data_IF_600685809373
#
_entry.id   IF_600685809373
#
_cell.length_a   1.000
_cell.length_b   1.000
_cell.length_c   1.000
_cell.angle_alpha   90.00
_cell.angle_beta   90.00
_cell.angle_gamma   90.00
#
_symmetry.space_group_name_H-M   'P 1'
#
loop_
_entity.id
_entity.type
_entity.pdbx_description
1 polymer ?
#
# COMPACT_ATOMS: atom_id res chain seq x y z
N UNK A 1 5.50 2.51 -13.95
CA UNK A 1 6.51 3.46 -14.45
C UNK A 1 7.02 3.82 -15.63
N UNK A 2 6.90 2.57 -16.79
CA UNK A 2 7.83 2.33 -17.67
C UNK A 2 6.70 2.83 -18.84
N UNK A 3 5.67 2.90 -19.14
CA UNK A 3 4.70 2.94 -20.50
C UNK A 3 3.91 4.03 -20.71
N UNK A 4 3.61 4.13 -19.28
CA UNK A 4 1.68 5.54 -19.07
C UNK A 4 2.47 6.36 -19.04
N UNK A 5 3.31 6.80 -18.28
CA UNK A 5 3.27 8.27 -17.90
C UNK A 5 4.75 8.93 -19.72
N UNK A 6 4.28 10.11 -20.23
CA UNK A 6 4.35 10.35 -21.37
C UNK A 6 5.23 12.06 -21.38
N UNK A 7 6.30 11.93 -20.46
CA UNK A 7 6.59 13.27 -20.51
C UNK A 7 8.09 13.60 -20.63
N UNK A 8 8.50 12.34 -21.92
CA UNK A 8 9.89 12.66 -22.47
C UNK A 8 9.56 12.11 -23.63
N UNK A 9 10.14 13.30 -25.34
CA UNK A 9 9.57 13.11 -26.32
C UNK A 9 10.38 11.91 -26.80
N UNK A 10 11.57 11.33 -26.61
CA UNK A 10 12.31 10.18 -27.08
C UNK A 10 11.53 8.67 -26.24
N UNK A 11 10.89 8.80 -25.26
CA UNK A 11 10.41 7.61 -24.42
C UNK A 11 9.33 7.41 -23.53
N UNK A 12 8.66 6.34 -24.04
CA UNK A 12 7.51 6.49 -22.75
C UNK A 12 8.16 6.07 -21.21
N UNK A 13 6.77 6.28 -20.82
CA UNK A 13 7.63 6.20 -19.00
C UNK A 13 8.28 7.23 -18.31
N UNK A 14 8.77 7.39 -16.81
CA UNK A 14 9.42 7.94 -16.50
C UNK A 14 10.81 8.01 -16.06
N UNK A 15 11.76 7.20 -17.08
CA UNK A 15 13.49 6.47 -17.30
C UNK A 15 13.63 6.34 -15.85
N UNK A 16 13.56 5.91 -14.46
CA UNK A 16 13.74 5.84 -13.80
C UNK A 16 14.93 4.80 -13.64
N UNK A 17 15.46 4.80 -12.86
CA UNK A 17 16.82 3.77 -12.43
C UNK A 17 16.25 2.33 -11.92
N UNK A 18 17.10 1.72 -12.11
CA UNK A 18 16.79 0.33 -11.73
C UNK A 18 16.36 -0.07 -10.45
N UNK A 19 17.45 0.88 -9.50
CA UNK A 19 17.35 0.45 -7.86
C UNK A 19 15.88 1.05 -7.62
N UNK A 20 15.40 2.41 -7.89
CA UNK A 20 13.96 2.71 -7.64
C UNK A 20 12.95 1.88 -8.40
N UNK A 21 13.24 1.21 -9.63
CA UNK A 21 12.09 0.27 -10.36
C UNK A 21 11.89 -0.90 -9.14
N UNK A 22 13.26 -1.25 -8.92
CA UNK A 22 13.37 -2.24 -7.98
C UNK A 22 12.65 -2.21 -6.72
N UNK A 23 12.74 -1.04 -5.89
CA UNK A 23 12.20 -0.67 -4.65
C UNK A 23 10.48 -0.42 -4.77
N UNK A 24 10.06 -0.22 -6.19
CA UNK A 24 8.90 0.07 -5.96
C UNK A 24 7.68 -1.26 -6.15
N UNK A 25 8.58 -2.35 -6.75
CA UNK A 25 8.07 -3.90 -7.37
C UNK A 25 7.97 -4.73 -6.26
N UNK A 26 7.45 -4.46 -4.60
CA UNK A 26 7.43 -5.35 -3.86
C UNK A 26 7.20 -6.76 -3.62
N UNK A 27 6.32 -6.82 -4.52
CA UNK A 27 6.19 -8.29 -4.71
C UNK A 27 5.58 -8.93 -6.52
N UNK A 28 6.21 -9.81 -6.99
CA UNK A 28 5.67 -10.51 -8.30
C UNK A 28 5.10 -11.94 -8.40
N UNK A 29 4.73 -12.25 -8.93
CA UNK A 29 4.36 -13.54 -9.03
C UNK A 29 5.30 -14.34 -9.83
N UNK A 30 5.87 -15.55 -9.76
CA UNK A 30 6.98 -15.90 -11.12
C UNK A 30 6.48 -15.97 -12.18
N UNK A 31 5.42 -16.06 -12.86
CA UNK A 31 4.74 -15.61 -14.28
C UNK A 31 5.27 -14.35 -14.48
N UNK A 32 4.66 -13.48 -13.96
CA UNK A 32 5.24 -12.07 -14.02
C UNK A 32 6.64 -11.91 -14.49
N UNK A 33 7.40 -12.14 -13.13
CA UNK A 33 8.46 -11.94 -13.15
C UNK A 33 9.74 -12.36 -14.42
N UNK A 34 9.01 -13.28 -15.19
CA UNK A 34 9.75 -14.08 -16.27
C UNK A 34 10.04 -12.93 -17.39
N UNK A 35 8.82 -12.04 -17.27
CA UNK A 35 8.50 -11.09 -18.17
C UNK A 35 8.92 -9.22 -18.01
N UNK A 36 9.17 -9.56 -16.61
CA UNK A 36 10.12 -8.16 -16.24
C UNK A 36 11.76 -8.27 -16.48
N UNK A 37 12.31 -9.25 -16.71
CA UNK A 37 13.99 -9.11 -17.25
C UNK A 37 14.60 -9.20 -15.98
N UNK A 38 15.69 -8.12 -15.77
CA UNK A 38 16.51 -7.95 -14.75
C UNK A 38 15.86 -8.08 -13.62
N UNK A 39 14.63 -7.12 -13.62
CA UNK A 39 13.85 -6.74 -12.23
C UNK A 39 13.32 -8.10 -11.84
N UNK A 40 12.71 -8.89 -12.67
CA UNK A 40 11.62 -10.20 -12.28
C UNK A 40 13.25 -11.05 -11.78
N UNK A 41 14.15 -10.89 -12.07
CA UNK A 41 15.01 -12.26 -11.84
C UNK A 41 15.55 -12.19 -9.77
N UNK A 42 15.03 -11.21 -9.27
CA UNK A 42 15.30 -11.44 -8.11
C UNK A 42 14.27 -12.07 -7.34
N UNK A 43 13.09 -12.47 -7.78
CA UNK A 43 11.82 -13.33 -7.26
C UNK A 43 12.02 -14.70 -7.67
N UNK A 44 12.35 -14.72 -8.72
CA UNK A 44 12.92 -16.00 -9.23
C UNK A 44 14.20 -16.96 -8.76
N UNK A 45 15.15 -15.79 -8.28
CA UNK A 45 16.34 -16.42 -7.43
C UNK A 45 15.82 -16.44 -6.11
N UNK A 46 14.56 -15.85 -5.43
CA UNK A 46 14.10 -15.70 -3.76
C UNK A 46 15.48 -14.78 -3.03
N UNK A 47 16.03 -13.66 -4.05
CA UNK A 47 16.86 -12.58 -3.64
C UNK A 47 16.31 -11.71 -2.95
N UNK A 48 16.95 -10.74 -1.86
CA UNK A 48 16.11 -9.40 -1.44
C UNK A 48 16.48 -8.26 -2.24
N UNK A 49 15.49 -7.41 -2.03
CA UNK A 49 16.18 -5.67 -2.44
C UNK A 49 17.21 -5.11 -1.80
N UNK A 50 16.83 -4.04 -2.17
CA UNK A 50 18.07 -2.87 -1.68
C UNK A 50 17.82 -2.81 -0.54
N UNK A 51 19.31 -2.53 0.69
CA UNK A 51 18.51 -1.94 1.94
C UNK A 51 17.52 -0.61 1.63
N UNK A 52 17.48 0.05 1.41
CA UNK A 52 16.41 0.97 0.84
C UNK A 52 15.01 1.00 0.58
N UNK A 53 15.38 -0.37 -0.52
CA UNK A 53 13.47 -0.88 -0.87
C UNK A 53 13.37 -1.71 0.35
N UNK A 54 13.70 -2.40 1.32
CA UNK A 54 13.87 -3.11 2.69
C UNK A 54 13.02 -1.99 3.30
N UNK A 55 13.67 -0.98 3.62
CA UNK A 55 13.27 -0.05 4.65
C UNK A 55 12.19 0.80 4.08
N UNK A 56 11.75 1.21 3.01
CA UNK A 56 10.51 1.62 2.38
C UNK A 56 9.52 1.23 2.71
N UNK A 57 9.63 -0.57 2.31
CA UNK A 57 8.32 -1.69 2.81
C UNK A 57 7.90 -1.49 4.19
N UNK A 58 9.02 -1.40 5.00
CA UNK A 58 8.47 -1.24 6.24
C UNK A 58 7.98 0.38 7.24
N UNK A 59 8.76 1.26 6.23
CA UNK A 59 8.80 2.70 6.54
C UNK A 59 7.35 3.12 6.32
N UNK A 60 6.77 2.40 5.46
CA UNK A 60 4.96 2.72 4.47
C UNK A 60 4.22 1.62 5.86
N UNK A 61 4.55 1.06 6.17
CA UNK A 61 4.23 0.03 6.75
C UNK A 61 3.50 0.72 8.37
N UNK A 62 4.18 1.29 9.00
CA UNK A 62 4.75 1.77 9.91
C UNK A 62 3.14 3.18 9.92
N UNK A 63 3.84 4.12 8.99
CA UNK A 63 2.64 5.00 8.67
C UNK A 63 1.52 4.66 8.51
N UNK A 64 1.24 3.86 7.82
CA UNK A 64 -0.02 3.24 7.40
C UNK A 64 -0.66 2.73 8.46
N UNK A 65 0.04 1.26 9.50
CA UNK A 65 -0.92 0.94 10.54
C UNK A 65 -1.19 1.99 11.69
N UNK A 66 -0.25 3.52 11.42
CA UNK A 66 -0.62 4.21 13.11
C UNK A 66 -1.69 5.18 12.12
N UNK A 67 -1.71 5.13 10.97
CA UNK A 67 -2.99 6.31 10.46
C UNK A 67 -4.02 5.46 10.90
N UNK A 68 -4.72 4.39 9.96
CA UNK A 68 -5.33 3.13 10.56
C UNK A 68 -6.42 3.20 11.76
N UNK A 69 -5.01 3.10 12.65
CA UNK A 69 -5.58 2.93 14.47
C UNK A 69 -6.23 4.59 14.59
N UNK A 70 -5.37 5.57 14.02
CA UNK A 70 -6.67 7.31 14.14
C UNK A 70 -7.65 7.35 13.43
N UNK A 71 -7.41 6.89 12.31
CA UNK A 71 -8.97 6.88 11.09
C UNK A 71 -9.87 5.62 11.83
N UNK A 72 -9.71 4.46 12.05
CA UNK A 72 -10.72 3.56 13.16
C UNK A 72 -11.06 4.49 14.10
N UNK A 73 -10.62 4.83 15.29
CA UNK A 73 -10.75 5.41 16.28
C UNK A 73 -11.85 6.73 15.71
N UNK A 74 -11.35 7.61 14.84
CA UNK A 74 -11.65 8.61 14.27
C UNK A 74 -13.54 8.75 14.11
N UNK A 75 -13.43 7.71 13.01
CA UNK A 75 -14.75 7.18 12.20
C UNK A 75 -15.92 6.36 13.46
N UNK A 76 -15.48 5.79 14.64
CA UNK A 76 -16.42 5.07 15.47
C UNK A 76 -16.11 3.61 15.10
N UNK A 77 -15.31 3.04 14.44
CA UNK A 77 -15.35 1.77 13.59
C UNK A 77 -14.35 0.86 14.23
N UNK A 78 -13.79 1.29 15.22
CA UNK A 78 -13.09 0.95 16.31
C UNK A 78 -12.81 1.61 17.49
N UNK A 79 -13.25 0.52 18.90
CA UNK A 79 -12.85 1.58 20.29
C UNK A 79 -11.63 1.66 20.50
N UNK A 80 -11.32 2.80 22.03
CA UNK A 80 -10.48 2.68 22.71
C UNK A 80 -10.27 1.22 23.47
N UNK A 81 -11.15 0.84 23.86
CA UNK A 81 -11.15 -0.41 24.70
C UNK A 81 -10.88 -1.75 23.93
N UNK A 82 -10.99 -1.65 22.76
CA UNK A 82 -10.57 -2.67 21.86
C UNK A 82 -9.37 -2.95 21.67
N UNK A 83 -8.51 -1.83 21.52
CA UNK A 83 -7.57 -1.37 20.45
C UNK A 83 -5.94 -1.85 22.26
N UNK A 84 -7.01 -1.35 23.66
CA UNK A 84 -6.41 -1.80 24.79
C UNK A 84 -5.95 -3.51 24.80
N UNK A 85 -6.72 -4.06 24.07
CA UNK A 85 -6.73 -5.23 24.14
C UNK A 85 -5.27 -5.82 23.14
N UNK A 86 -4.62 -4.93 22.37
CA UNK A 86 -3.58 -4.98 21.55
C UNK A 86 -2.10 -4.46 22.17
N UNK A 87 -1.38 -5.62 22.80
CA UNK A 87 -0.14 -5.22 23.77
C UNK A 87 0.58 -4.24 23.23
N UNK A 88 0.91 -3.73 21.86
CA UNK A 88 1.88 -2.18 21.12
C UNK A 88 0.72 -1.41 21.85
N UNK A 89 -0.47 -0.92 21.37
CA UNK A 89 -0.90 -0.17 22.19
C UNK A 89 -1.23 0.13 23.60
N UNK A 90 -1.51 -0.91 24.44
CA UNK A 90 -1.70 -1.05 26.07
C UNK A 90 -0.42 -0.58 26.95
N UNK A 91 0.42 -0.83 26.28
CA UNK A 91 1.86 -0.06 26.84
C UNK A 91 1.84 0.98 26.46
N UNK A 92 2.10 2.19 25.64
CA UNK A 92 2.02 3.17 25.39
C UNK A 92 0.94 4.16 25.91
N UNK A 93 -0.39 3.52 26.18
CA UNK A 93 -1.48 3.98 26.33
C UNK A 93 -1.37 3.92 27.97
N UNK A 94 -0.99 3.27 28.58
CA UNK A 94 -0.45 3.33 29.98
C UNK A 94 0.68 4.36 30.09
N UNK A 95 1.53 3.98 29.62
CA UNK A 95 2.71 5.12 29.79
C UNK A 95 2.29 6.49 29.84
N UNK A 96 1.49 6.89 28.41
CA UNK A 96 0.56 8.19 28.60
C UNK A 96 -0.13 8.39 29.76
N UNK A 97 -0.72 8.00 29.84
CA UNK A 97 -1.68 7.52 31.70
C UNK A 97 -0.81 8.39 32.62
N UNK A 98 0.27 7.25 32.91
CA UNK A 98 1.40 7.56 34.14
C UNK A 98 2.13 8.62 34.10
N UNK A 99 2.41 9.21 32.76
CA UNK A 99 2.92 10.89 32.58
C UNK A 99 2.30 11.64 32.20
N UNK A 100 0.71 11.52 32.19
CA UNK A 100 -0.17 12.60 31.89
C UNK A 100 -1.58 11.83 32.66
N UNK A 101 -1.48 12.26 34.12
CA UNK A 101 -2.87 11.20 34.80
C UNK A 101 -4.02 12.09 34.55
N UNK A 102 -5.17 11.21 34.29
CA UNK A 102 -6.50 12.24 33.47
C UNK A 102 -6.38 12.53 32.32
N UNK A 103 -5.62 12.96 31.31
CA UNK A 103 -5.03 13.11 29.99
C UNK A 103 -6.46 11.68 28.83
N UNK A 104 -7.33 12.27 28.69
CA UNK A 104 -8.70 11.64 28.28
C UNK A 104 -8.21 12.41 26.52
N UNK A 105 -9.28 11.83 25.55
CA UNK A 105 -9.38 12.01 24.26
C UNK A 105 -8.50 11.78 23.58
N UNK A 106 -8.70 12.83 22.22
CA UNK A 106 -7.61 12.71 21.43
C UNK A 106 -6.37 13.07 21.95
N UNK A 107 -6.12 13.75 22.86
CA UNK A 107 -5.19 14.47 23.37
C UNK A 107 -3.63 12.65 23.61
N UNK A 108 -4.46 12.20 24.57
CA UNK A 108 -4.09 10.98 24.63
C UNK A 108 -3.79 10.03 23.83
N UNK A 109 -4.83 9.97 22.71
CA UNK A 109 -4.66 8.87 21.47
C UNK A 109 -3.47 9.65 20.27
N UNK A 110 -3.20 10.94 20.43
CA UNK A 110 -2.01 11.18 18.95
C UNK A 110 -0.74 11.05 20.64
N UNK A 111 -0.97 11.19 22.10
CA UNK A 111 0.71 10.92 22.54
C UNK A 111 0.72 9.42 22.89
N UNK A 112 -0.24 8.18 22.89
CA UNK A 112 -0.12 7.23 22.29
C UNK A 112 0.14 7.01 20.89
N UNK A 113 0.07 7.42 20.06
CA UNK A 113 0.50 6.88 18.69
C UNK A 113 1.45 7.69 18.32
N UNK A 114 1.99 8.76 18.86
CA UNK A 114 3.27 9.44 18.48
C UNK A 114 4.54 8.36 19.61
N UNK A 115 4.08 7.88 20.38
CA UNK A 115 5.07 6.90 21.25
C UNK A 115 5.18 5.38 20.41
N UNK A 116 4.08 4.77 19.88
CA UNK A 116 4.02 3.85 19.02
C UNK A 116 5.11 3.53 17.86
N UNK A 117 4.96 5.16 17.17
CA UNK A 117 5.83 5.38 15.65
C UNK A 117 7.32 5.85 16.19
N UNK A 118 7.30 6.02 17.68
CA UNK A 118 8.79 6.57 17.60
C UNK A 118 9.55 5.02 18.42
N UNK A 119 8.99 4.31 18.95
CA UNK A 119 9.34 2.77 19.16
C UNK A 119 9.50 1.60 18.21
N UNK A 120 8.68 1.81 17.35
CA UNK A 120 8.89 1.34 15.81
C UNK A 120 10.06 2.08 14.98
N UNK A 121 9.95 2.73 15.14
CA UNK A 121 11.14 3.61 14.44
C UNK A 121 12.76 3.59 14.94
N UNK A 122 13.21 3.45 16.43
CA UNK A 122 13.88 3.20 16.92
C UNK A 122 14.13 1.75 17.15
N UNK A 123 13.20 0.81 17.33
CA UNK A 123 13.92 -0.97 17.44
C UNK A 123 13.71 -0.79 15.82
N UNK A 124 13.57 -0.46 14.83
CA UNK A 124 13.74 -1.02 13.14
C UNK A 124 15.32 -0.44 12.92
N UNK A 125 15.65 0.63 13.81
CA UNK A 125 17.25 0.61 13.55
C UNK A 125 17.66 0.29 13.95
N UNK A 126 17.94 -0.03 15.44
CA UNK A 126 18.43 -1.23 16.26
C UNK A 126 18.93 -2.04 15.91
N UNK A 127 17.76 -3.03 15.30
CA UNK A 127 17.49 -4.66 15.19
C UNK A 127 18.04 -4.37 13.84
N UNK A 128 18.00 -3.61 12.53
CA UNK A 128 18.77 -3.38 11.31
C UNK A 128 20.12 -3.02 11.17
N UNK A 129 20.69 -2.07 12.56
CA UNK A 129 21.87 -1.92 12.43
C UNK A 129 22.57 -3.61 12.83
N UNK A 130 22.46 -3.85 14.40
CA UNK A 130 22.46 -5.40 14.37
C UNK A 130 22.67 -6.23 13.53
N UNK A 131 21.73 -6.49 12.67
CA UNK A 131 21.53 -7.80 11.59
C UNK A 131 22.53 -6.98 10.13
N UNK A 132 22.40 -5.61 9.98
CA UNK A 132 23.60 -5.29 9.24
C UNK A 132 25.48 -5.50 9.30
N UNK A 133 25.48 -5.09 10.57
CA UNK A 133 26.74 -5.37 11.61
C UNK A 133 27.24 -7.08 11.61
N UNK A 134 26.86 -7.33 11.57
CA UNK A 134 26.60 -8.98 11.66
C UNK A 134 26.64 -9.47 10.68
N UNK A 135 25.65 -9.60 9.54
CA UNK A 135 26.04 -9.76 7.80
C UNK A 135 27.48 -9.39 7.68
N UNK A 136 27.37 -8.23 7.86
CA UNK A 136 28.69 -7.23 7.15
C UNK A 136 28.92 -7.25 5.65
N UNK A 137 27.77 -7.14 4.77
CA UNK A 137 27.90 -7.13 3.21
C UNK A 137 28.56 -5.73 2.90
N UNK A 138 29.81 -6.76 2.65
CA UNK A 138 30.45 -5.32 0.97
C UNK A 138 30.38 -4.91 -0.37
N UNK A 139 28.76 -5.29 -0.74
CA UNK A 139 28.62 -4.84 -1.57
C UNK A 139 26.88 -5.14 -1.69
N UNK A 140 26.21 -4.42 -2.59
CA UNK A 140 24.76 -4.45 -3.00
C UNK A 140 24.27 -5.39 -3.05
N UNK A 141 25.24 -6.64 -3.94
CA UNK A 141 24.82 -8.09 -4.64
C UNK A 141 25.03 -8.85 -3.36
N UNK A 142 25.76 -8.66 -2.33
CA UNK A 142 25.93 -8.95 -1.17
C UNK A 142 24.89 -8.50 -0.26
N UNK A 143 24.22 -7.59 -0.26
CA UNK A 143 22.75 -7.30 0.73
C UNK A 143 21.87 -7.83 -0.15
N UNK A 144 21.69 -8.70 -1.58
CA UNK A 144 20.81 -9.00 -2.10
C UNK A 144 20.85 -10.41 -1.94
N UNK A 145 21.60 -11.18 -1.64
CA UNK A 145 22.28 -12.21 -1.42
C UNK A 145 21.31 -12.62 0.07
N UNK A 146 21.68 -11.76 1.05
CA UNK A 146 22.19 -11.58 2.02
C UNK A 146 20.06 -12.19 2.59
N UNK A 147 19.78 -12.99 3.98
CA UNK A 147 18.39 -12.66 4.65
C UNK A 147 17.94 -11.25 4.66
N UNK A 148 16.73 -10.59 4.88
CA UNK A 148 16.37 -9.80 4.99
C UNK A 148 17.12 -8.81 6.44
N UNK A 149 18.04 -7.91 5.99
CA UNK A 149 18.73 -6.89 7.27
C UNK A 149 17.56 -5.62 7.35
N UNK A 150 16.84 -5.35 7.08
CA UNK A 150 16.05 -4.39 7.51
C UNK A 150 14.89 -5.07 8.40
N UNK A 151 14.92 -4.87 9.52
CA UNK A 151 14.03 -5.52 10.47
C UNK A 151 13.60 -5.10 11.50
N UNK A 152 12.41 -5.44 11.96
CA UNK A 152 12.18 -5.28 13.98
C UNK A 152 12.57 -6.13 14.64
N UNK A 153 13.24 -6.06 15.73
CA UNK A 153 13.32 -6.92 16.94
C UNK A 153 12.18 -7.85 16.64
N UNK A 154 12.31 -9.57 16.99
CA UNK A 154 11.07 -10.53 17.54
C UNK A 154 10.39 -9.87 17.99
N UNK A 155 10.67 -9.18 19.66
CA UNK A 155 9.39 -9.19 20.29
C UNK A 155 8.34 -7.97 19.75
N UNK A 156 9.03 -6.83 18.69
CA UNK A 156 8.33 -5.68 18.58
C UNK A 156 7.43 -5.94 17.03
N UNK A 157 8.22 -6.74 16.39
CA UNK A 157 7.41 -7.89 14.80
C UNK A 157 6.57 -8.42 15.59
N UNK A 158 6.30 -9.45 16.56
CA UNK A 158 5.11 -9.64 17.11
C UNK A 158 4.46 -9.09 17.59
N UNK A 159 4.41 -7.95 18.16
CA UNK A 159 3.24 -6.91 18.33
C UNK A 159 2.95 -6.25 17.44
N UNK A 160 3.76 -5.92 16.49
CA UNK A 160 3.36 -5.01 15.47
C UNK A 160 2.32 -6.26 14.34
N UNK A 161 2.73 -7.40 14.24
CA UNK A 161 1.67 -8.65 13.62
C UNK A 161 0.44 -8.58 14.62
N UNK A 162 0.39 -8.46 16.13
CA UNK A 162 -0.99 -8.79 16.35
C UNK A 162 -1.86 -7.49 16.39
N UNK A 163 -1.04 -6.00 16.08
CA UNK A 163 -1.93 -5.03 15.85
C UNK A 163 -2.29 -4.91 14.52
N UNK A 164 -1.48 -5.16 13.50
CA UNK A 164 -1.90 -5.87 11.82
C UNK A 164 -3.57 -6.55 12.00
N UNK A 165 -2.94 -8.28 12.67
CA UNK A 165 -4.03 -8.87 12.65
C UNK A 165 -4.99 -8.56 13.44
N UNK A 166 -5.13 -7.37 14.47
CA UNK A 166 -6.60 -6.66 14.94
C UNK A 166 -7.07 -5.52 14.11
N UNK A 167 -6.62 -5.18 13.21
CA UNK A 167 -6.82 -4.00 12.38
C UNK A 167 -7.32 -4.74 11.38
N UNK A 168 -6.81 -5.74 10.67
CA UNK A 168 -7.02 -6.79 9.44
C UNK A 168 -8.72 -7.43 10.26
N UNK A 169 -8.59 -7.76 11.54
CA UNK A 169 -10.71 -8.51 11.84
C UNK A 169 -11.30 -7.49 12.43
N UNK A 170 -10.83 -6.36 12.43
CA UNK A 170 -11.73 -5.07 12.88
C UNK A 170 -12.28 -3.89 12.39
N UNK A 171 -11.28 -3.24 11.66
CA UNK A 171 -11.39 -2.55 10.66
C UNK A 171 -11.27 -2.79 8.96
N UNK A 172 -10.65 -3.58 8.36
CA UNK A 172 -10.66 -3.65 7.26
C UNK A 172 -11.90 -4.52 6.86
N UNK A 173 -11.77 -5.73 7.81
CA UNK A 173 -13.67 -6.71 7.22
C UNK A 173 -14.92 -6.05 8.08
N UNK A 174 -14.97 -4.81 8.44
CA UNK A 174 -15.93 -3.89 9.49
C UNK A 174 -16.89 -3.76 8.43
N UNK A 175 -18.34 -4.04 8.65
CA UNK A 175 -19.32 -4.39 7.74
C UNK A 175 -19.36 -3.06 7.31
N UNK A 176 -19.29 -1.69 7.77
CA UNK A 176 -19.33 -0.26 6.66
C UNK A 176 -18.74 -0.54 5.46
N UNK A 177 -17.12 -0.74 5.77
CA UNK A 177 -15.70 -0.79 4.87
C UNK A 177 -16.40 -1.60 3.98
N UNK A 178 -16.72 -2.99 4.19
CA UNK A 178 -17.36 -4.18 2.88
C UNK A 178 -18.30 -3.47 2.38
N UNK A 179 -19.38 -2.70 2.78
CA UNK A 179 -20.43 -2.13 2.19
C UNK A 179 -19.60 -1.26 1.29
N UNK A 180 -18.98 -0.47 1.43
CA UNK A 180 -18.53 0.80 0.48
C UNK A 180 -17.03 -0.07 -0.45
N UNK A 181 -16.90 -0.93 -0.09
CA UNK A 181 -15.69 -1.52 -0.78
C UNK A 181 -16.92 -2.52 -2.26
N UNK A 182 -17.69 -3.08 -1.56
CA UNK A 182 -18.95 -3.87 -2.76
C UNK A 182 -19.47 -2.70 -3.52
N UNK A 183 -19.61 -1.76 -2.97
CA UNK A 183 -20.14 -0.41 -3.98
C UNK A 183 -18.92 0.22 -5.32
N UNK A 184 -18.16 0.12 -4.47
CA UNK A 184 -16.39 0.75 -5.66
C UNK A 184 -16.55 -0.57 -6.61
N UNK A 185 -16.25 -1.88 -6.07
CA UNK A 185 -16.15 -3.15 -6.98
C UNK A 185 -17.30 -2.57 -8.30
N UNK A 186 -18.50 -3.03 -7.40
CA UNK A 186 -19.73 -2.43 -8.56
C UNK A 186 -19.64 -1.33 -9.68
N UNK A 187 -19.05 -0.40 -8.92
CA UNK A 187 -18.82 0.79 -10.07
C UNK A 187 -17.43 0.46 -10.96
N UNK A 188 -16.48 0.21 -10.66
CA UNK A 188 -15.73 -0.24 -11.60
C UNK A 188 -16.22 -1.57 -12.72
N UNK A 189 -16.92 -2.51 -11.95
CA UNK A 189 -17.30 -3.86 -12.72
C UNK A 189 -18.07 -2.90 -14.09
N UNK A 190 -19.40 -2.21 -13.69
CA UNK A 190 -20.28 -1.81 -14.59
C UNK A 190 -19.56 -0.98 -15.40
N UNK A 191 -18.74 0.22 -15.13
CA UNK A 191 -17.86 1.06 -15.87
C UNK A 191 -17.10 0.09 -16.88
N UNK A 192 -16.17 -0.87 -16.53
CA UNK A 192 -15.40 -1.91 -17.71
C UNK A 192 -16.34 -2.46 -18.13
N UNK A 193 -17.36 -2.99 -17.90
CA UNK A 193 -18.25 -3.70 -19.00
C UNK A 193 -18.74 -3.21 -20.01
N UNK A 194 -19.10 -1.47 -19.39
CA UNK A 194 -19.81 -0.53 -20.67
C UNK A 194 -18.65 -0.12 -21.50
N UNK A 195 -17.64 0.03 -21.31
CA UNK A 195 -16.19 0.51 -21.75
C UNK A 195 -16.02 -0.57 -22.87
N UNK A 196 -16.23 -1.59 -22.57
CA UNK A 196 -15.68 -3.12 -23.76
C UNK A 196 -16.86 -3.29 -24.05
N UNK A 197 -18.18 -2.75 -24.09
CA UNK A 197 -19.64 -3.32 -24.92
C UNK A 197 -19.26 -2.08 -25.96
N UNK A 198 -18.95 -1.25 -25.94
CA UNK A 198 -19.23 0.39 -26.29
C UNK A 198 -17.66 1.32 -26.70
N UNK A 199 -16.80 0.77 -26.67
CA UNK A 199 -15.31 1.74 -26.62
C UNK A 199 -15.36 2.99 -27.04
N UNK A 200 -16.54 3.55 -28.25
CA UNK A 200 -17.00 4.89 -28.30
C UNK A 200 -17.20 5.47 -27.11
N UNK A 201 -17.37 5.10 -26.02
CA UNK A 201 -18.23 5.53 -24.43
C UNK A 201 -16.77 6.44 -23.75
N UNK A 202 -15.76 5.88 -24.07
CA UNK A 202 -14.36 6.27 -23.91
C UNK A 202 -13.70 7.29 -24.42
N UNK A 203 -12.71 8.31 -23.59
CA UNK A 203 -12.55 9.58 -24.33
C UNK A 203 -11.48 8.52 -25.53
N UNK A 204 -11.07 9.59 -26.37
CA UNK A 204 -10.59 9.11 -28.03
C UNK A 204 -9.07 8.66 -27.62
N UNK A 205 -8.07 9.02 -26.72
CA UNK A 205 -7.37 8.77 -26.63
C UNK A 205 -6.90 7.59 -25.88
N UNK A 206 -8.39 6.70 -25.30
CA UNK A 206 -8.52 5.60 -24.87
C UNK A 206 -8.97 4.60 -25.68
N UNK A 207 -9.35 5.16 -27.06
CA UNK A 207 -9.79 4.06 -28.11
C UNK A 207 -8.65 3.26 -28.73
N UNK A 208 -8.92 1.90 -29.66
CA UNK A 208 -8.29 1.55 -30.36
C UNK A 208 -8.85 1.66 -31.71
N UNK A 209 -8.38 1.20 -32.82
CA UNK A 209 -8.63 1.33 -33.82
C UNK A 209 -9.93 0.31 -34.21
N UNK A 210 -10.55 0.56 -35.09
CA UNK A 210 -11.59 -0.95 -35.15
C UNK A 210 -10.82 -2.13 -35.49
N UNK A 211 -10.63 -3.00 -35.00
CA UNK A 211 -10.18 -4.83 -35.21
C UNK A 211 -9.27 -4.87 -34.65
N UNK A 212 -8.99 -3.78 -33.27
CA UNK A 212 -7.93 -4.01 -33.06
C UNK A 212 -8.09 -5.43 -31.47
N UNK A 213 -7.50 -6.23 -31.17
CA UNK A 213 -7.45 -7.06 -30.31
C UNK A 213 -7.99 -6.79 -29.24
N UNK A 214 -9.42 -7.43 -28.59
CA UNK A 214 -10.00 -7.20 -27.18
C UNK A 214 -9.22 -7.31 -26.08
N UNK A 215 -8.21 -8.02 -26.03
CA UNK A 215 -7.52 -7.76 -24.53
C UNK A 215 -6.54 -6.59 -24.88
N UNK A 216 -6.18 -5.85 -26.02
CA UNK A 216 -5.71 -4.72 -25.70
C UNK A 216 -6.36 -3.61 -25.62
N UNK A 217 -7.63 -3.15 -25.92
CA UNK A 217 -8.54 -2.02 -25.37
C UNK A 217 -9.24 -3.13 -23.82
N UNK A 218 -9.36 -4.07 -23.16
CA UNK A 218 -9.37 -4.44 -21.74
C UNK A 218 -8.65 -3.76 -21.34
N UNK A 219 -6.86 -3.70 -22.02
CA UNK A 219 -5.87 -3.32 -21.23
C UNK A 219 -5.89 -1.42 -21.20
N UNK A 220 -6.49 -0.79 -22.09
CA UNK A 220 -6.68 0.66 -22.56
C UNK A 220 -7.84 1.16 -21.42
N UNK A 221 -9.13 0.25 -21.20
CA UNK A 221 -9.79 0.57 -19.99
C UNK A 221 -9.20 0.21 -18.98
N UNK A 222 -8.72 -0.43 -18.38
CA UNK A 222 -7.98 -0.74 -17.25
C UNK A 222 -7.05 0.48 -16.89
N UNK A 223 -6.19 0.63 -17.89
CA UNK A 223 -5.24 2.23 -17.58
C UNK A 223 -6.26 3.49 -17.59
N UNK A 224 -7.33 3.34 -18.15
CA UNK A 224 -7.89 4.82 -18.00
C UNK A 224 -9.09 4.65 -16.62
N UNK A 225 -9.57 3.49 -16.47
CA UNK A 225 -9.87 3.11 -14.87
C UNK A 225 -9.18 3.55 -13.89
N UNK A 226 -7.60 2.65 -13.64
CA UNK A 226 -6.69 2.75 -12.69
C UNK A 226 -6.23 4.67 -12.45
N UNK A 227 -6.37 5.23 -13.44
CA UNK A 227 -5.94 6.79 -13.54
C UNK A 227 -6.80 7.47 -12.60
N UNK A 228 -7.67 7.07 -12.12
CA UNK A 228 -9.42 8.06 -11.79
C UNK A 228 -9.08 8.13 -10.28
N UNK A 229 -9.01 9.40 -10.03
CA UNK A 229 -9.50 9.55 -8.65
C UNK A 229 -11.11 9.13 -8.20
N UNK A 230 -11.27 8.61 -7.09
CA UNK A 230 -12.70 8.28 -6.20
C UNK A 230 -13.92 9.00 -6.94
N UNK A 231 -13.63 10.54 -6.68
CA UNK A 231 -14.30 11.45 -6.87
C UNK A 231 -14.62 11.17 -8.54
N UNK A 232 -14.01 11.20 -8.81
CA UNK A 232 -13.47 11.37 -10.79
C UNK A 232 -14.75 10.01 -11.41
N UNK A 233 -14.30 8.50 -10.85
CA UNK A 233 -14.70 7.34 -11.05
C UNK A 233 -16.27 7.27 -10.38
N UNK A 234 -16.40 8.31 -9.45
CA UNK A 234 -17.92 8.11 -9.50
C UNK A 234 -19.05 9.11 -9.75
N UNK A 235 -18.00 10.18 -10.62
CA UNK A 235 -19.08 10.65 -11.60
C UNK A 235 -19.21 10.50 -12.40
N UNK A 236 -18.42 10.21 -13.25
CA UNK A 236 -18.38 9.30 -14.67
C UNK A 236 -18.94 7.74 -14.72
N UNK A 237 -18.83 7.41 -13.60
CA UNK A 237 -19.95 5.99 -13.13
C UNK A 237 -21.52 6.89 -13.91
N UNK A 238 -21.69 8.04 -12.81
CA UNK A 238 -23.02 8.43 -13.00
C UNK A 238 -23.66 8.83 -14.19
N UNK A 239 -22.74 9.96 -14.85
CA UNK A 239 -22.43 10.20 -16.18
C UNK A 239 -23.17 9.19 -17.53
N UNK A 240 -22.34 7.71 -17.13
CA UNK A 240 -22.97 6.72 -18.12
C UNK A 240 -24.37 5.99 -17.99
N UNK A 241 -24.46 5.93 -16.72
CA UNK A 241 -26.17 4.98 -15.90
C UNK A 241 -26.87 6.22 -15.80
N UNK A 242 -26.94 7.19 -15.36
CA UNK A 242 -27.67 8.12 -15.25
C UNK A 242 -28.10 9.33 -16.24
N UNK A 243 -29.68 9.25 -16.10
CA UNK A 243 -29.80 10.07 -17.43
C UNK A 243 -30.05 11.50 -16.64
N UNK A 244 -28.99 12.54 -16.58
CA UNK A 244 -29.25 13.70 -15.88
C UNK A 244 -30.04 14.63 -17.05
N UNK A 245 -31.14 15.60 -17.19
CA UNK A 245 -31.52 16.13 -17.74
C UNK A 245 -31.10 17.50 -17.96
N UNK A 246 -30.50 18.05 -19.71
CA UNK A 246 -29.25 18.84 -19.86
C UNK A 246 -29.69 20.25 -19.66
#
# INVERSE_FOLDING_TARGET
VDSLEQHYAQIDGLNLMFETREGILKHCSAANARELGELGHRFLQNKQPSLEAQLTNLADEIAYNNHDVDDGLRSGLVSIEQLEEVRLFAVYRREVEQTWPGLGGRRAIYETLRRIINALIVDLIQASQAAIEEANPQSVDEVRASPQLIRFSEPLRAQARELKQFLHANLYRHYQVNRMTSKARRIINEMFAAFLAEPGLLPSSYQLERGAPVALQARQIADYIAGMTDRFAMREHRRLFAIEEM
#
